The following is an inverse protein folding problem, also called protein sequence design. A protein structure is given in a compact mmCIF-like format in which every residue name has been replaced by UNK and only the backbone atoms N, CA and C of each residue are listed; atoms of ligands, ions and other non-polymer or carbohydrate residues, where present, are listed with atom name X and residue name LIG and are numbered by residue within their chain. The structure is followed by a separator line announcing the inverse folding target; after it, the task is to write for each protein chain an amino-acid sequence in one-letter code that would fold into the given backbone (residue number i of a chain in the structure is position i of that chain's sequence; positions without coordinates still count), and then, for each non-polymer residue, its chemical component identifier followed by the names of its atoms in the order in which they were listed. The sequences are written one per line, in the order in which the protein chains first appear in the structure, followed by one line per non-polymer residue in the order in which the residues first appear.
data_IF_954497015651
#
_entry.id   IF_954497015651
#
_cell.length_a   1.000
_cell.length_b   1.000
_cell.length_c   1.000
_cell.angle_alpha   90.00
_cell.angle_beta   90.00
_cell.angle_gamma   90.00
#
_symmetry.space_group_name_H-M   'P 1'
#
loop_
_entity.id
_entity.type
_entity.pdbx_description
1 polymer ?
#
# COMPACT_ATOMS: atom_id res chain seq x y z
N UNK A 1 15.63 -35.15 -15.36
CA UNK A 1 15.83 -35.09 -13.90
C UNK A 1 14.93 -32.97 -13.70
N UNK A 2 14.21 -33.19 -12.91
CA UNK A 2 14.01 -32.39 -12.51
C UNK A 2 15.02 -31.00 -12.18
N UNK A 3 14.77 -30.16 -12.20
CA UNK A 3 15.80 -29.10 -11.63
C UNK A 3 15.46 -28.87 -10.13
N UNK A 4 16.73 -28.77 -9.60
CA UNK A 4 16.04 -28.91 -7.98
C UNK A 4 15.06 -27.26 -7.99
N UNK A 5 14.24 -27.48 -6.77
CA UNK A 5 13.64 -25.85 -6.38
C UNK A 5 14.64 -25.55 -5.71
N UNK A 6 14.78 -24.30 -6.41
CA UNK A 6 15.46 -23.27 -5.62
C UNK A 6 14.48 -22.86 -4.12
N UNK A 7 14.78 -22.62 -3.16
CA UNK A 7 14.47 -22.16 -2.00
C UNK A 7 13.93 -21.29 -2.32
N UNK A 8 12.09 -20.91 -1.95
CA UNK A 8 11.68 -19.88 -2.10
C UNK A 8 12.05 -18.61 -0.87
N UNK A 9 12.91 -17.56 -1.66
CA UNK A 9 13.42 -16.38 -0.81
C UNK A 9 11.82 -15.62 -0.20
N UNK A 10 11.87 -15.71 0.88
CA UNK A 10 10.58 -14.64 1.18
C UNK A 10 10.58 -13.39 0.57
N UNK A 11 9.44 -13.25 0.03
CA UNK A 11 9.11 -12.09 -0.94
C UNK A 11 8.18 -10.92 -0.20
N UNK A 12 7.74 -11.11 0.84
CA UNK A 12 6.77 -10.09 1.84
C UNK A 12 7.15 -10.25 3.39
N UNK A 13 7.19 -9.86 3.72
CA UNK A 13 7.20 -8.84 5.23
C UNK A 13 6.20 -8.08 6.06
N UNK A 14 5.87 -8.64 6.61
CA UNK A 14 4.53 -7.90 7.69
C UNK A 14 5.11 -7.66 8.79
N UNK A 15 5.05 -5.98 9.45
CA UNK A 15 5.47 -5.87 10.64
C UNK A 15 4.09 -5.25 11.32
N UNK A 16 3.26 -6.03 11.95
CA UNK A 16 2.19 -5.16 12.22
C UNK A 16 1.90 -5.51 14.29
N UNK A 17 1.37 -4.44 14.68
CA UNK A 17 0.99 -4.46 16.24
C UNK A 17 -0.50 -4.03 15.62
N UNK A 18 -1.12 -3.90 17.18
CA UNK A 18 -3.08 -3.74 16.90
C UNK A 18 -3.43 -2.58 16.26
N UNK A 19 -2.64 -1.80 16.00
CA UNK A 19 -3.20 -0.56 14.96
C UNK A 19 -2.42 0.14 14.28
N UNK A 20 -1.34 -0.91 13.73
CA UNK A 20 -0.90 -0.42 12.53
C UNK A 20 0.18 -1.75 11.97
N UNK A 21 0.01 -1.55 10.45
CA UNK A 21 0.65 -2.45 9.78
C UNK A 21 1.51 -1.98 8.97
N UNK A 22 2.55 -2.60 8.53
CA UNK A 22 3.40 -2.17 7.25
C UNK A 22 3.88 -3.51 6.83
N UNK A 23 3.62 -3.28 5.47
CA UNK A 23 3.79 -4.57 4.29
C UNK A 23 5.12 -3.83 3.36
N UNK A 24 6.07 -4.95 3.07
CA UNK A 24 6.73 -4.68 2.17
C UNK A 24 6.71 -6.32 1.19
N UNK A 25 6.71 -5.77 -0.10
CA UNK A 25 6.98 -6.88 -1.12
C UNK A 25 7.72 -6.38 -2.28
N UNK A 26 8.43 -7.73 -2.56
CA UNK A 26 9.33 -7.91 -3.65
C UNK A 26 8.85 -8.46 -4.46
N UNK A 27 7.68 -8.60 -4.30
CA UNK A 27 7.07 -9.80 -5.51
C UNK A 27 7.21 -9.31 -7.20
N UNK A 28 7.85 -10.22 -8.09
CA UNK A 28 8.25 -9.10 -9.11
C UNK A 28 6.34 -9.03 -10.18
N UNK A 29 6.37 -7.71 -10.38
CA UNK A 29 5.41 -7.75 -11.56
C UNK A 29 3.92 -7.12 -10.27
N UNK A 30 4.15 -7.22 -9.07
CA UNK A 30 3.32 -6.91 -8.22
C UNK A 30 3.60 -6.64 -6.66
N UNK A 31 5.21 -6.41 -6.38
CA UNK A 31 5.81 -6.05 -5.70
C UNK A 31 5.27 -4.14 -4.85
N UNK A 32 5.79 -4.05 -3.39
CA UNK A 32 5.40 -2.34 -3.34
C UNK A 32 5.67 -2.61 -1.40
N UNK A 33 4.79 -1.52 -1.48
CA UNK A 33 5.05 -0.64 0.23
C UNK A 33 3.12 -0.75 0.41
N UNK A 34 2.94 -1.55 1.89
CA UNK A 34 1.83 -0.77 1.97
C UNK A 34 1.70 -0.75 3.51
N UNK A 35 1.30 0.56 4.03
CA UNK A 35 0.92 1.24 5.47
C UNK A 35 -0.36 1.11 5.89
N UNK A 36 -0.96 0.46 7.04
CA UNK A 36 -2.01 0.87 6.96
C UNK A 36 -2.16 1.10 8.44
N UNK A 37 -2.95 2.36 8.94
CA UNK A 37 -3.32 1.97 10.34
C UNK A 37 -4.60 2.44 10.51
N UNK A 38 -5.12 1.90 11.88
CA UNK A 38 -6.28 1.36 12.07
C UNK A 38 -6.95 1.47 13.99
N UNK A 39 -8.01 1.29 14.32
CA UNK A 39 -8.51 1.32 15.26
C UNK A 39 -7.34 0.43 16.59
N UNK A 40 -7.17 0.31 17.43
CA UNK A 40 -7.10 1.59 18.26
C UNK A 40 -5.96 2.81 18.29
N UNK A 41 -5.24 2.62 17.48
CA UNK A 41 -3.86 3.35 17.24
C UNK A 41 -4.45 5.41 16.48
N UNK A 42 -5.13 4.76 15.80
CA UNK A 42 -6.67 6.18 15.11
C UNK A 42 -7.91 5.80 14.98
N UNK A 43 -8.82 6.88 15.11
CA UNK A 43 -10.60 6.76 15.16
C UNK A 43 -10.42 6.80 14.00
N UNK A 44 -10.06 7.50 12.89
CA UNK A 44 -10.62 7.50 11.22
C UNK A 44 -8.83 6.50 10.42
N UNK A 45 -9.09 5.04 10.08
CA UNK A 45 -8.30 4.32 9.18
C UNK A 45 -7.85 5.27 8.12
N UNK A 46 -6.60 5.13 8.00
CA UNK A 46 -5.53 5.55 7.60
C UNK A 46 -4.81 4.55 6.30
N UNK A 47 -4.80 4.77 4.88
CA UNK A 47 -3.67 3.82 4.52
C UNK A 47 -2.72 4.46 3.48
N UNK A 48 -1.16 4.14 2.98
CA UNK A 48 -0.93 4.44 1.98
C UNK A 48 -0.29 3.59 1.28
N UNK A 49 -0.05 3.06 -0.20
CA UNK A 49 0.04 2.34 -0.77
C UNK A 49 1.02 2.64 -2.03
N UNK A 50 2.20 1.77 -2.13
CA UNK A 50 3.08 2.04 -3.65
C UNK A 50 3.08 0.90 -4.09
N UNK A 51 2.46 0.59 -5.22
CA UNK A 51 2.56 -0.39 -5.84
C UNK A 51 2.88 -0.39 -7.52
N UNK A 52 2.92 -1.06 -7.75
CA UNK A 52 2.98 -1.27 -10.08
C UNK A 52 1.85 -0.09 -10.69
N UNK A 53 0.43 -0.01 -9.82
CA UNK A 53 -0.74 0.78 -10.02
C UNK A 53 -0.04 2.31 -9.83
N UNK A 54 0.83 2.43 -9.11
CA UNK A 54 1.44 4.03 -8.48
C UNK A 54 1.32 3.87 -6.99
N UNK A 55 1.06 5.35 -6.46
CA UNK A 55 0.70 6.15 -5.50
C UNK A 55 -0.33 6.22 -4.89
N UNK A 56 -0.72 5.55 -3.72
CA UNK A 56 -2.27 6.03 -3.11
C UNK A 56 -2.30 6.31 -2.23
N UNK A 57 -3.00 7.34 -1.11
CA UNK A 57 -2.99 7.81 -0.22
C UNK A 57 -4.44 8.34 0.56
N UNK A 58 -4.93 7.46 1.27
CA UNK A 58 -5.95 7.93 2.07
C UNK A 58 -6.23 7.88 3.66
N UNK A 59 -7.29 8.86 4.05
CA UNK A 59 -7.28 9.18 4.84
C UNK A 59 -9.27 9.05 5.07
N UNK A 60 -9.77 8.30 5.69
CA UNK A 60 -11.31 7.71 5.41
C UNK A 60 -11.57 7.98 4.12
N UNK A 61 -12.29 8.81 4.18
CA UNK A 61 -13.23 9.07 2.63
C UNK A 61 -12.25 9.94 1.52
N UNK A 62 -11.30 10.58 2.21
CA UNK A 62 -10.10 11.14 1.62
C UNK A 62 -9.26 10.64 0.71
N UNK A 63 -9.27 10.83 -0.10
CA UNK A 63 -7.89 10.48 -1.51
C UNK A 63 -7.03 11.32 -2.05
N UNK A 64 -5.82 10.77 -2.01
CA UNK A 64 -4.94 11.34 -3.35
C UNK A 64 -4.56 10.24 -4.06
N UNK A 65 -4.99 10.06 -5.20
CA UNK A 65 -4.21 8.76 -6.20
C UNK A 65 -2.94 9.53 -7.01
N UNK A 66 -1.72 9.23 -7.29
CA UNK A 66 -0.63 9.47 -8.09
C UNK A 66 -0.13 7.98 -9.27
N UNK A 67 -0.12 8.44 -10.39
CA UNK A 67 0.03 6.75 -11.34
C UNK A 67 0.91 8.25 -12.24
N UNK A 68 1.26 7.19 -13.00
CA UNK A 68 2.48 7.93 -13.94
C UNK A 68 1.80 9.12 -15.15
N UNK A 69 0.58 8.58 -14.93
CA UNK A 69 -0.02 9.47 -16.32
C UNK A 69 -0.82 10.32 -15.44
N UNK A 70 -1.47 10.81 -14.36
CA UNK A 70 -2.50 11.40 -13.77
C UNK A 70 -2.51 11.50 -12.23
N UNK A 71 -2.70 12.74 -11.49
CA UNK A 71 -2.87 12.89 -10.29
C UNK A 71 -4.55 13.00 -10.18
N UNK A 72 -4.69 12.52 -8.69
CA UNK A 72 -5.99 12.50 -8.71
C UNK A 72 -6.53 12.82 -6.99
N UNK A 73 -7.16 13.64 -6.81
CA UNK A 73 -7.67 14.02 -5.29
C UNK A 73 -9.09 13.97 -5.06
N UNK A 74 -9.61 12.92 -4.40
CA UNK A 74 -10.81 12.93 -3.81
C UNK A 74 -11.76 12.42 -5.11
N UNK A 75 -11.10 11.42 -5.62
CA UNK A 75 -11.57 10.85 -6.34
C UNK A 75 -12.01 12.27 -7.48
N UNK A 76 -11.37 12.97 -8.12
CA UNK A 76 -11.66 14.07 -9.05
C UNK A 76 -12.54 15.08 -9.06
N UNK A 77 -12.80 15.04 -7.24
CA UNK A 77 -13.73 15.79 -6.67
C UNK A 77 -13.23 17.47 -6.11
N UNK A 78 -11.67 17.49 -6.48
CA UNK A 78 -10.70 18.81 -6.00
C UNK A 78 -11.43 19.44 -5.73
N UNK A 79 -11.37 19.74 -3.89
CA UNK A 79 -11.78 20.85 -3.47
C UNK A 79 -10.51 21.26 -2.49
N UNK A 80 -9.92 22.70 -2.86
CA UNK A 80 -8.86 23.13 -1.97
C UNK A 80 -9.63 24.09 -1.14
N UNK A 81 -9.05 24.04 0.14
CA UNK A 81 -9.64 25.18 1.15
C UNK A 81 -8.49 25.45 2.10
#
# INVERSE_FOLDING_TARGET
GQAPAQPAIPQVMVLQTQGVSLQLSDVPGGGGLTIEVKPPAVAIPLSMKFTTAGIEIRNGKNSIKLTTASVNVNDGALEVI
#
